data_IF_690824714378
#
_entry.id   IF_690824714378
#
_cell.length_a   1.000
_cell.length_b   1.000
_cell.length_c   1.000
_cell.angle_alpha   90.00
_cell.angle_beta   90.00
_cell.angle_gamma   90.00
#
_symmetry.space_group_name_H-M   'P 1'
#
loop_
_entity.id
_entity.type
_entity.pdbx_description
1 polymer ?
#
# COMPACT_ATOMS: atom_id res chain seq x y z
N UNK A 1 2.36 -22.33 24.97
CA UNK A 1 3.53 -21.15 25.34
C UNK A 1 3.55 -20.49 23.64
N UNK A 2 3.73 -19.44 23.95
CA UNK A 2 4.10 -18.57 22.82
C UNK A 2 5.49 -17.74 23.25
N UNK A 3 6.38 -17.82 22.10
CA UNK A 3 7.77 -17.47 22.33
C UNK A 3 7.80 -16.02 22.12
N UNK A 4 7.79 -15.36 23.19
CA UNK A 4 7.56 -13.65 22.83
C UNK A 4 9.56 -13.17 22.68
N UNK A 5 10.34 -13.79 21.97
CA UNK A 5 11.66 -13.55 21.56
C UNK A 5 12.32 -13.49 22.65
N UNK A 6 13.74 -13.65 21.83
CA UNK A 6 15.09 -13.60 23.05
C UNK A 6 15.41 -12.71 23.36
N UNK A 7 15.29 -11.14 22.53
CA UNK A 7 15.56 -9.98 23.40
C UNK A 7 14.86 -9.27 24.51
N UNK A 8 13.23 -9.93 24.45
CA UNK A 8 12.12 -10.09 25.62
C UNK A 8 12.84 -10.67 26.71
N UNK A 9 13.27 -11.61 26.34
CA UNK A 9 13.79 -12.11 27.85
C UNK A 9 15.03 -11.93 28.33
N UNK A 10 15.42 -11.56 27.53
CA UNK A 10 17.15 -10.72 27.71
C UNK A 10 16.65 -9.44 28.58
N UNK A 11 16.05 -8.43 28.44
CA UNK A 11 15.40 -7.21 28.89
C UNK A 11 14.89 -7.36 30.18
N UNK A 12 13.77 -8.68 30.13
CA UNK A 12 12.71 -9.04 31.68
C UNK A 12 14.37 -9.51 32.32
N UNK A 13 15.27 -10.22 32.25
CA UNK A 13 16.61 -10.27 33.39
C UNK A 13 16.82 -9.71 33.95
N UNK A 14 17.26 -8.49 33.28
CA UNK A 14 17.56 -6.89 33.36
C UNK A 14 16.90 -6.34 34.36
N UNK A 15 15.50 -6.35 33.80
CA UNK A 15 14.45 -5.65 34.61
C UNK A 15 13.97 -6.36 35.98
N UNK A 16 14.20 -5.82 37.15
CA UNK A 16 13.82 -6.94 38.40
C UNK A 16 12.89 -6.30 38.65
N UNK A 17 11.55 -7.03 37.58
CA UNK A 17 10.04 -6.95 37.67
C UNK A 17 9.52 -7.73 38.12
N UNK A 18 8.02 -7.31 39.18
CA UNK A 18 7.12 -8.46 39.92
C UNK A 18 6.73 -8.96 38.91
N UNK A 19 6.68 -10.65 39.36
CA UNK A 19 5.93 -12.04 38.30
C UNK A 19 4.62 -11.55 37.88
N UNK A 20 4.30 -10.62 38.98
CA UNK A 20 2.57 -10.66 38.60
C UNK A 20 2.44 -9.73 37.42
N UNK A 21 3.10 -8.71 37.23
CA UNK A 21 3.59 -7.34 36.37
C UNK A 21 3.79 -8.19 34.91
N UNK A 22 4.62 -8.81 35.36
CA UNK A 22 5.62 -10.17 33.55
C UNK A 22 3.98 -10.79 33.26
N UNK A 23 3.69 -11.49 34.18
CA UNK A 23 2.36 -12.31 33.44
C UNK A 23 1.39 -11.38 32.85
N UNK A 24 1.05 -9.81 33.41
CA UNK A 24 0.24 -8.68 33.01
C UNK A 24 0.61 -8.51 32.06
N UNK A 25 1.94 -8.31 31.37
CA UNK A 25 2.87 -7.94 30.33
C UNK A 25 2.32 -8.89 29.16
N UNK A 26 2.93 -9.67 29.44
CA UNK A 26 2.79 -11.28 28.67
C UNK A 26 1.38 -11.46 27.83
N UNK A 27 0.20 -11.25 29.00
CA UNK A 27 -1.10 -11.67 28.56
C UNK A 27 -1.15 -10.32 27.62
N UNK A 28 -0.97 -8.78 27.74
CA UNK A 28 -1.25 -7.94 26.80
C UNK A 28 -0.52 -8.10 25.51
N UNK A 29 0.48 -8.30 25.69
CA UNK A 29 1.43 -8.91 24.49
C UNK A 29 1.02 -9.62 23.62
N UNK A 30 0.44 -10.72 23.97
CA UNK A 30 -0.19 -11.73 23.59
C UNK A 30 -1.63 -11.40 22.82
N UNK A 31 -2.53 -11.00 23.79
CA UNK A 31 -3.66 -10.72 22.98
C UNK A 31 -3.40 -9.04 22.08
N UNK A 32 -2.53 -8.43 22.08
CA UNK A 32 -2.29 -7.31 20.76
C UNK A 32 -1.88 -8.45 19.72
N UNK A 33 -0.78 -9.42 20.02
CA UNK A 33 -0.71 -10.10 18.55
C UNK A 33 -1.67 -10.84 18.26
N UNK A 34 -2.92 -11.57 19.29
CA UNK A 34 -3.89 -12.10 18.83
C UNK A 34 -4.77 -11.21 17.94
N UNK A 35 -5.11 -10.25 18.55
CA UNK A 35 -5.65 -9.02 17.92
C UNK A 35 -5.36 -8.09 16.56
N UNK A 36 -3.85 -8.16 16.36
CA UNK A 36 -3.27 -7.99 15.38
C UNK A 36 -3.17 -8.96 13.93
N UNK A 37 -3.76 -10.36 14.57
CA UNK A 37 -3.92 -11.19 13.60
C UNK A 37 -5.32 -11.01 12.88
N UNK A 38 -6.12 -11.27 13.77
CA UNK A 38 -7.22 -11.10 13.60
C UNK A 38 -7.95 -9.84 12.70
N UNK A 39 -7.28 -8.47 12.80
CA UNK A 39 -6.94 -7.56 11.99
C UNK A 39 -5.91 -7.24 10.72
N UNK A 40 -5.42 -8.58 10.85
CA UNK A 40 -4.42 -8.85 9.24
C UNK A 40 -5.37 -9.30 8.14
N UNK A 41 -6.36 -10.38 9.19
CA UNK A 41 -6.97 -11.50 8.43
C UNK A 41 -8.50 -11.07 7.37
N UNK A 42 -8.86 -9.96 8.36
CA UNK A 42 -10.19 -9.38 8.35
C UNK A 42 -9.58 -8.32 7.26
N UNK A 43 -8.50 -7.89 6.79
CA UNK A 43 -7.92 -6.79 5.86
C UNK A 43 -7.21 -7.64 4.64
N UNK A 44 -7.23 -9.07 4.63
CA UNK A 44 -7.10 -9.79 3.38
C UNK A 44 -8.80 -9.72 2.52
N UNK A 45 -8.00 -9.75 1.45
CA UNK A 45 -9.58 -9.51 0.41
C UNK A 45 -9.88 -10.69 -0.17
N UNK A 46 -11.02 -10.95 0.22
CA UNK A 46 -11.70 -12.31 -0.37
C UNK A 46 -11.25 -13.32 -1.56
N UNK A 47 -10.06 -12.60 -2.34
CA UNK A 47 -10.13 -12.72 -4.05
C UNK A 47 -8.32 -13.24 -3.56
N UNK A 48 -8.02 -13.81 -2.44
CA UNK A 48 -6.40 -13.63 -2.27
C UNK A 48 -6.02 -14.87 -3.15
N UNK A 49 -6.95 -15.96 -4.15
CA UNK A 49 -6.43 -16.97 -4.79
C UNK A 49 -5.76 -15.95 -6.19
N UNK A 50 -6.38 -14.84 -6.35
CA UNK A 50 -6.49 -14.46 -7.51
C UNK A 50 -4.19 -13.65 -7.33
N UNK A 51 -4.67 -12.74 -6.10
CA UNK A 51 -3.70 -12.11 -5.87
C UNK A 51 -2.09 -13.43 -5.08
N UNK A 52 -2.34 -14.60 -4.93
CA UNK A 52 -1.64 -15.37 -5.51
C UNK A 52 -1.02 -16.30 -6.76
N UNK A 53 -1.83 -15.63 -7.67
CA UNK A 53 -1.39 -16.16 -9.27
C UNK A 53 -0.10 -14.63 -9.52
N UNK A 54 -0.14 -13.60 -8.66
CA UNK A 54 0.69 -12.76 -8.96
C UNK A 54 2.16 -13.06 -8.50
N UNK A 55 2.40 -14.49 -7.85
CA UNK A 55 3.40 -14.92 -7.45
C UNK A 55 4.13 -15.65 -8.61
N UNK A 56 3.76 -15.92 -9.81
CA UNK A 56 4.23 -16.23 -10.76
C UNK A 56 5.36 -15.24 -11.55
N UNK A 57 5.34 -13.68 -10.98
CA UNK A 57 5.91 -12.84 -11.72
C UNK A 57 7.06 -12.63 -10.53
N UNK A 58 6.56 -13.16 -9.79
CA UNK A 58 8.49 -13.42 -9.04
C UNK A 58 9.54 -13.77 -9.29
N UNK A 59 10.88 -13.18 -9.83
CA UNK A 59 12.15 -13.50 -10.08
C UNK A 59 12.10 -15.13 -10.46
N UNK A 60 11.94 -16.01 -9.18
CA UNK A 60 11.85 -17.42 -8.56
C UNK A 60 11.48 -17.80 -9.85
N UNK A 61 9.88 -17.74 -9.85
CA UNK A 61 9.04 -18.44 -10.35
C UNK A 61 9.08 -17.87 -12.05
N UNK A 62 9.34 -16.87 -12.34
CA UNK A 62 9.76 -16.51 -13.89
C UNK A 62 10.69 -16.40 -14.77
N UNK A 63 11.86 -16.95 -13.68
CA UNK A 63 12.94 -16.79 -14.50
C UNK A 63 13.25 -18.87 -14.74
N UNK A 64 12.25 -19.44 -13.91
CA UNK A 64 12.63 -21.33 -14.21
C UNK A 64 11.98 -21.65 -15.48
N UNK A 65 12.81 -22.59 -15.57
CA UNK A 65 12.78 -23.18 -16.81
C UNK A 65 11.31 -23.69 -16.98
N UNK A 66 11.18 -24.08 -16.09
CA UNK A 66 9.49 -24.86 -16.03
C UNK A 66 8.07 -23.06 -15.41
N UNK A 67 8.86 -22.72 -15.92
CA UNK A 67 7.13 -21.27 -15.99
C UNK A 67 6.44 -21.53 -16.48
N UNK A 68 5.03 -20.91 -16.39
CA UNK A 68 3.68 -21.09 -16.89
C UNK A 68 3.56 -20.47 -18.25
N UNK A 69 3.03 -21.51 -18.93
CA UNK A 69 2.95 -20.71 -20.40
C UNK A 69 2.54 -18.93 -20.65
N UNK A 70 2.23 -18.39 -21.74
CA UNK A 70 1.70 -16.87 -21.51
C UNK A 70 0.13 -17.00 -21.37
N UNK A 71 -0.57 -18.15 -21.87
CA UNK A 71 -2.02 -17.81 -21.79
C UNK A 71 -2.74 -18.55 -19.91
N UNK A 72 -1.48 -18.87 -19.38
CA UNK A 72 -1.82 -19.40 -17.85
C UNK A 72 -1.35 -17.83 -16.72
N UNK A 73 -0.61 -16.86 -17.92
CA UNK A 73 -0.37 -15.81 -16.62
C UNK A 73 -1.85 -14.74 -16.30
N UNK A 74 -2.05 -14.20 -15.08
CA UNK A 74 -3.28 -13.48 -14.78
C UNK A 74 -3.44 -12.67 -15.05
N UNK A 75 -4.44 -11.70 -15.57
CA UNK A 75 -4.91 -10.60 -15.74
C UNK A 75 -4.86 -10.26 -17.07
N UNK A 76 -4.69 -11.08 -18.32
CA UNK A 76 -4.20 -11.06 -19.50
C UNK A 76 -5.21 -10.09 -19.88
N UNK A 77 -6.49 -11.16 -19.87
CA UNK A 77 -7.45 -10.34 -20.96
C UNK A 77 -8.12 -9.11 -20.54
N UNK A 78 -7.89 -8.63 -18.75
CA UNK A 78 -8.56 -7.46 -18.26
C UNK A 78 -7.94 -6.53 -18.24
N UNK A 79 -6.09 -6.51 -18.27
CA UNK A 79 -4.73 -5.62 -18.30
C UNK A 79 -4.37 -5.38 -19.80
N UNK A 80 -4.57 -6.41 -20.73
CA UNK A 80 -4.00 -6.23 -21.98
C UNK A 80 -4.73 -6.00 -22.86
N UNK A 81 -4.55 -5.14 -23.97
CA UNK A 81 -4.90 -4.85 -24.89
C UNK A 81 -4.44 -6.53 -26.30
N UNK A 82 -5.61 -7.19 -26.79
CA UNK A 82 -5.37 -8.15 -27.43
C UNK A 82 -4.51 -7.94 -28.71
N UNK A 83 -4.49 -6.86 -29.02
CA UNK A 83 -3.08 -6.50 -30.34
C UNK A 83 -1.52 -6.60 -29.67
N UNK A 84 -1.50 -6.65 -28.53
CA UNK A 84 0.06 -6.77 -27.35
C UNK A 84 0.33 -8.25 -27.10
N UNK A 85 -0.78 -9.10 -27.15
CA UNK A 85 -0.31 -10.35 -26.79
C UNK A 85 0.61 -11.17 -27.66
N UNK A 86 0.91 -10.81 -28.79
CA UNK A 86 2.41 -11.46 -29.28
C UNK A 86 3.71 -10.55 -29.11
N UNK A 87 3.46 -9.75 -28.94
CA UNK A 87 4.76 -9.21 -28.38
C UNK A 87 4.98 -9.57 -27.22
N UNK A 88 4.56 -9.39 -26.12
CA UNK A 88 4.38 -9.99 -24.90
C UNK A 88 4.90 -11.65 -24.38
N UNK A 89 4.09 -12.28 -25.23
CA UNK A 89 4.32 -13.28 -25.64
C UNK A 89 5.58 -13.69 -25.60
N UNK A 90 6.37 -13.03 -26.69
CA UNK A 90 7.70 -13.62 -27.10
C UNK A 90 8.42 -12.61 -25.90
N UNK A 91 8.15 -12.24 -24.90
CA UNK A 91 8.98 -11.04 -24.31
C UNK A 91 8.98 -12.17 -22.88
N UNK A 92 7.62 -12.39 -23.16
CA UNK A 92 8.35 -14.10 -21.78
C UNK A 92 8.67 -14.95 -22.04
N UNK A 93 8.63 -15.64 -22.64
CA UNK A 93 9.47 -16.79 -23.28
C UNK A 93 11.33 -16.52 -23.77
N UNK A 94 11.09 -15.22 -23.77
CA UNK A 94 12.82 -14.62 -23.79
C UNK A 94 13.21 -14.48 -22.67
N UNK A 95 12.79 -14.49 -21.43
CA UNK A 95 13.14 -14.21 -20.10
C UNK A 95 14.10 -15.65 -19.54
N UNK A 96 13.32 -16.78 -19.94
CA UNK A 96 14.09 -17.94 -19.70
C UNK A 96 15.28 -17.96 -20.56
N UNK A 97 15.63 -17.60 -21.97
CA UNK A 97 16.91 -17.27 -22.34
C UNK A 97 17.82 -16.58 -21.59
N UNK A 98 17.66 -15.52 -21.13
CA UNK A 98 19.02 -14.27 -20.55
C UNK A 98 19.44 -14.87 -19.30
N UNK A 99 20.91 -14.99 -18.87
CA UNK A 99 21.53 -15.26 -17.54
C UNK A 99 21.60 -13.70 -17.02
N UNK A 100 19.89 -13.80 -16.33
CA UNK A 100 19.98 -11.92 -15.40
C UNK A 100 21.12 -12.09 -14.10
N UNK A 101 21.90 -13.31 -13.58
CA UNK A 101 22.40 -14.09 -12.85
C UNK A 101 23.66 -12.61 -13.17
N UNK A 102 23.80 -12.60 -14.07
CA UNK A 102 25.02 -11.50 -14.80
C UNK A 102 25.29 -10.28 -14.70
N UNK A 103 23.54 -9.27 -14.89
CA UNK A 103 23.32 -8.48 -15.21
C UNK A 103 22.60 -7.50 -13.73
N UNK A 104 21.82 -8.30 -12.77
CA UNK A 104 21.80 -8.52 -11.98
C UNK A 104 21.68 -8.35 -10.68
N UNK A 105 21.82 -7.67 -9.12
CA UNK A 105 22.24 -8.20 -8.11
C UNK A 105 21.18 -9.20 -7.38
N UNK A 106 21.97 -9.84 -6.48
CA UNK A 106 21.17 -10.29 -5.62
C UNK A 106 19.73 -9.73 -5.07
N UNK A 107 20.00 -8.70 -4.44
CA UNK A 107 18.70 -7.90 -4.33
C UNK A 107 17.76 -7.27 -5.17
N UNK A 108 18.46 -7.48 -5.94
CA UNK A 108 17.04 -7.09 -7.69
C UNK A 108 16.78 -8.28 -7.85
N UNK A 109 17.04 -9.30 -7.93
CA UNK A 109 16.56 -10.86 -7.92
C UNK A 109 15.85 -11.21 -7.05
N UNK A 110 15.69 -10.68 -5.64
CA UNK A 110 15.15 -11.12 -4.63
C UNK A 110 13.69 -10.26 -4.40
N UNK A 111 13.85 -9.30 -5.20
CA UNK A 111 12.38 -7.96 -5.13
C UNK A 111 11.87 -7.81 -6.21
N UNK A 112 10.91 -8.39 -6.58
CA UNK A 112 10.51 -8.43 -7.59
C UNK A 112 9.71 -6.40 -8.33
N UNK A 113 9.29 -5.70 -7.43
CA UNK A 113 9.24 -4.42 -7.95
C UNK A 113 10.79 -3.94 -8.48
N UNK A 114 11.62 -4.31 -7.96
CA UNK A 114 12.91 -3.85 -8.61
C UNK A 114 13.69 -4.75 -9.54
N UNK A 115 12.89 -6.08 -10.02
CA UNK A 115 13.80 -6.77 -10.80
C UNK A 115 12.63 -6.30 -12.17
N UNK A 116 11.61 -6.18 -11.56
CA UNK A 116 10.55 -5.60 -12.99
C UNK A 116 11.09 -4.02 -13.43
N UNK A 117 11.81 -3.08 -12.49
CA UNK A 117 11.67 -1.64 -13.08
C UNK A 117 13.23 -1.48 -14.13
N UNK A 118 13.93 -3.08 -13.47
CA UNK A 118 15.22 -3.11 -14.00
C UNK A 118 14.67 -3.51 -15.22
N UNK A 119 14.32 -4.27 -15.57
CA UNK A 119 13.89 -4.67 -17.13
C UNK A 119 13.14 -4.14 -17.99
N UNK A 120 12.33 -3.33 -17.62
CA UNK A 120 11.85 -1.86 -18.02
C UNK A 120 12.82 -1.01 -18.73
N UNK A 121 13.83 -1.12 -18.39
CA UNK A 121 14.58 -0.64 -18.55
C UNK A 121 15.82 -1.26 -19.47
N UNK A 122 15.54 -2.31 -19.16
CA UNK A 122 17.15 -3.26 -20.24
C UNK A 122 16.98 -3.23 -21.73
N UNK A 123 18.21 -3.35 -21.79
CA UNK A 123 18.52 -3.50 -23.42
C UNK A 123 19.59 -4.13 -23.67
N UNK A 124 19.67 -4.41 -25.03
CA UNK A 124 20.43 -5.51 -25.75
C UNK A 124 21.98 -4.84 -25.63
N UNK A 125 22.56 -5.28 -26.62
CA UNK A 125 23.95 -4.65 -27.22
C UNK A 125 23.76 -3.46 -28.35
N UNK A 126 22.56 -3.97 -28.78
CA UNK A 126 21.86 -2.73 -29.90
C UNK A 126 21.21 -1.54 -29.31
N UNK A 127 21.05 -1.17 -28.16
CA UNK A 127 20.65 -0.08 -27.58
C UNK A 127 19.23 -0.20 -27.68
N UNK A 128 18.04 -1.49 -28.09
CA UNK A 128 16.90 -1.80 -28.27
C UNK A 128 16.23 -2.18 -26.62
N UNK A 129 15.63 -1.91 -26.11
CA UNK A 129 14.53 -2.32 -25.20
C UNK A 129 13.95 -3.38 -25.60
N UNK A 130 14.21 -4.80 -24.64
CA UNK A 130 13.71 -5.61 -25.29
C UNK A 130 12.45 -6.53 -24.03
N UNK A 131 12.14 -5.82 -22.69
CA UNK A 131 11.10 -6.63 -22.17
C UNK A 131 10.33 -5.43 -21.53
N UNK A 132 10.05 -3.92 -22.28
CA UNK A 132 9.35 -2.47 -21.62
C UNK A 132 8.29 -2.89 -21.68
N UNK A 133 7.14 -3.72 -22.82
CA UNK A 133 5.47 -4.25 -22.78
C UNK A 133 5.36 -5.52 -21.71
N UNK A 134 6.47 -6.04 -21.55
CA UNK A 134 5.84 -7.24 -20.27
C UNK A 134 6.22 -6.44 -19.27
N UNK A 135 6.91 -5.77 -18.59
CA UNK A 135 7.59 -5.18 -17.45
C UNK A 135 6.58 -4.22 -17.36
N UNK A 136 6.13 -3.71 -18.07
CA UNK A 136 5.05 -2.28 -17.74
C UNK A 136 3.74 -2.90 -17.21
N UNK A 137 3.21 -4.19 -18.01
CA UNK A 137 1.75 -4.52 -17.67
C UNK A 137 2.20 -5.42 -16.50
N UNK A 138 3.45 -5.99 -15.87
CA UNK A 138 3.50 -6.82 -14.87
C UNK A 138 3.66 -5.79 -13.69
N UNK A 139 4.13 -4.49 -13.71
CA UNK A 139 4.44 -3.63 -13.29
C UNK A 139 2.96 -2.69 -12.65
N UNK A 140 2.29 -2.83 -13.96
CA UNK A 140 0.88 -2.50 -13.26
C UNK A 140 -0.33 -3.20 -12.43
N UNK A 141 0.37 -4.27 -12.99
CA UNK A 141 -0.30 -5.44 -11.78
C UNK A 141 0.21 -6.12 -10.48
N UNK A 142 1.13 -5.34 -9.94
CA UNK A 142 2.18 -5.17 -9.22
C UNK A 142 1.66 -4.09 -8.33
N UNK A 143 1.30 -2.77 -8.67
CA UNK A 143 0.49 -1.62 -8.44
C UNK A 143 -0.70 -2.02 -7.82
N UNK A 144 -1.85 -3.31 -8.11
CA UNK A 144 -3.08 -2.98 -7.45
C UNK A 144 -2.55 -3.65 -6.20
N UNK A 145 -3.68 -2.78 -5.21
CA UNK A 145 -3.61 -2.79 -4.02
C UNK A 145 -4.31 -3.87 -3.72
N UNK A 146 -3.62 -4.95 -2.69
CA UNK A 146 -4.07 -6.33 -2.59
C UNK A 146 -4.66 -6.69 -0.86
N UNK A 147 -5.23 -5.14 -0.23
CA UNK A 147 -6.01 -5.49 0.88
C UNK A 147 -6.56 -3.91 0.57
N UNK A 148 -7.50 -3.67 1.69
CA UNK A 148 -7.98 -2.40 2.28
C UNK A 148 -7.48 -1.40 2.79
N UNK A 149 -5.84 -1.99 3.56
CA UNK A 149 -4.55 -0.98 4.13
C UNK A 149 -4.48 0.40 4.06
N UNK A 150 -4.47 0.36 2.44
CA UNK A 150 -3.99 1.89 1.59
C UNK A 150 -5.52 2.28 2.12
N UNK A 151 -6.87 2.10 1.65
CA UNK A 151 -8.20 3.40 1.98
C UNK A 151 -8.13 3.20 3.24
N UNK A 152 -7.90 2.43 4.52
CA UNK A 152 -7.88 2.61 5.89
C UNK A 152 -6.65 4.09 6.34
N UNK A 153 -5.94 4.05 5.79
CA UNK A 153 -4.80 4.75 6.26
C UNK A 153 -4.90 6.42 5.30
N UNK A 154 -5.57 5.94 4.32
CA UNK A 154 -6.53 7.47 3.68
C UNK A 154 -7.24 7.77 4.74
N UNK A 155 -8.60 6.82 4.98
CA UNK A 155 -9.44 7.14 6.13
C UNK A 155 -9.07 7.52 7.58
N UNK A 156 -7.61 7.54 7.91
CA UNK A 156 -6.82 7.43 9.18
C UNK A 156 -6.22 9.12 8.49
N UNK A 157 -5.53 9.30 7.93
CA UNK A 157 -5.44 10.63 7.62
C UNK A 157 -5.93 11.43 7.29
N UNK A 158 -7.54 11.14 6.95
CA UNK A 158 -8.87 12.12 7.02
C UNK A 158 -9.23 12.49 8.25
N UNK A 159 -8.92 11.40 9.54
CA UNK A 159 -9.99 11.83 10.87
C UNK A 159 -8.64 12.67 11.12
N UNK A 160 -7.42 12.65 10.82
CA UNK A 160 -6.48 13.76 11.26
C UNK A 160 -6.46 15.54 10.36
N UNK A 161 -7.76 15.22 9.66
CA UNK A 161 -7.61 16.92 8.58
C UNK A 161 -9.47 17.07 9.33
N UNK A 162 -10.23 16.26 9.66
CA UNK A 162 -11.64 16.44 10.41
C UNK A 162 -12.00 15.91 11.26
N UNK A 163 -11.31 16.85 12.26
CA UNK A 163 -11.33 16.40 13.73
C UNK A 163 -12.64 16.96 14.67
N UNK A 164 -13.12 16.30 15.11
CA UNK A 164 -14.63 16.51 16.31
C UNK A 164 -14.84 18.31 16.16
N UNK A 165 -13.30 19.14 16.27
CA UNK A 165 -13.38 20.60 16.40
C UNK A 165 -13.61 21.23 14.99
N UNK A 166 -12.85 20.14 13.92
CA UNK A 166 -12.94 21.09 12.76
C UNK A 166 -13.39 20.31 11.67
N UNK A 167 -15.15 20.16 12.03
CA UNK A 167 -15.37 18.95 11.10
C UNK A 167 -16.18 19.86 9.95
N UNK A 168 -16.54 21.07 10.48
CA UNK A 168 -17.47 22.01 9.34
C UNK A 168 -15.96 22.22 8.01
N UNK A 169 -15.28 21.73 6.94
CA UNK A 169 -14.70 22.18 6.22
C UNK A 169 -15.41 21.89 5.09
N UNK A 170 -15.26 22.71 3.62
CA UNK A 170 -15.58 22.41 2.88
C UNK A 170 -14.75 21.57 1.56
N UNK A 171 -15.87 20.63 0.78
CA UNK A 171 -15.49 19.64 0.14
C UNK A 171 -14.00 19.93 -0.53
N UNK A 172 -14.15 20.73 -0.60
CA UNK A 172 -12.83 20.79 -2.20
C UNK A 172 -11.72 21.46 -1.05
N UNK A 173 -11.72 22.16 -0.09
CA UNK A 173 -10.47 22.50 1.16
C UNK A 173 -10.43 21.00 1.27
N UNK A 174 -11.43 19.82 1.89
CA UNK A 174 -10.89 18.66 2.33
C UNK A 174 -10.03 17.96 1.69
N UNK A 175 -10.38 17.76 0.01
CA UNK A 175 -10.24 17.00 -0.93
C UNK A 175 -8.59 17.50 -0.80
N UNK A 176 -8.14 19.13 -1.13
CA UNK A 176 -6.66 19.48 -1.48
C UNK A 176 -5.97 19.22 -0.24
N UNK A 177 -6.85 19.38 1.13
CA UNK A 177 -5.81 18.86 2.42
C UNK A 177 -5.44 17.85 2.49
N UNK A 178 -6.49 16.54 2.09
CA UNK A 178 -5.95 14.68 1.84
C UNK A 178 -5.00 14.94 0.81
N UNK A 179 -4.82 15.48 -0.15
CA UNK A 179 -4.10 15.46 -1.30
C UNK A 179 -2.86 15.57 -1.03
N UNK A 180 -3.27 16.98 -0.23
CA UNK A 180 -1.16 17.04 0.40
C UNK A 180 -0.47 16.51 1.89
N UNK A 181 -1.58 16.18 2.44
CA UNK A 181 -1.09 15.49 3.47
C UNK A 181 -0.96 13.70 2.70
N UNK A 182 -1.62 13.24 2.08
CA UNK A 182 -1.34 12.06 1.30
C UNK A 182 0.23 11.94 0.83
N UNK A 183 0.86 13.34 -0.11
CA UNK A 183 1.58 13.58 -0.87
C UNK A 183 2.26 13.98 0.46
N UNK A 184 2.59 14.17 1.11
CA UNK A 184 3.81 14.54 2.55
C UNK A 184 4.09 13.48 3.15
N UNK A 185 3.21 12.26 3.49
CA UNK A 185 3.19 10.83 3.97
C UNK A 185 4.08 10.07 2.83
N UNK A 186 3.73 10.00 1.43
CA UNK A 186 4.41 9.20 0.99
C UNK A 186 5.76 9.46 0.43
N UNK A 187 6.16 11.17 0.88
CA UNK A 187 7.24 11.49 0.89
C UNK A 187 7.92 11.26 2.38
N UNK A 188 7.69 10.97 3.27
CA UNK A 188 8.02 11.00 4.51
C UNK A 188 8.57 12.77 5.42
N UNK A 189 7.59 13.70 4.61
CA UNK A 189 8.40 14.61 5.17
C UNK A 189 7.29 15.41 5.49
N UNK A 190 7.41 15.81 6.95
CA UNK A 190 6.81 16.91 7.78
C UNK A 190 6.59 18.44 7.45
N UNK A 191 5.41 19.07 7.49
CA UNK A 191 5.43 20.29 7.14
C UNK A 191 6.66 21.25 7.70
N UNK A 192 7.32 20.90 8.49
CA UNK A 192 8.40 21.99 9.18
C UNK A 192 9.73 21.64 8.42
N UNK A 193 10.11 20.38 7.19
CA UNK A 193 10.74 20.42 6.51
C UNK A 193 9.85 20.71 5.04
N UNK A 194 9.20 21.38 4.72
CA UNK A 194 8.42 21.40 2.99
C UNK A 194 8.86 22.69 3.04
N UNK A 195 9.64 23.10 1.99
CA UNK A 195 10.29 24.11 1.17
C UNK A 195 9.65 23.96 -0.37
N UNK A 196 8.44 24.72 -0.07
CA UNK A 196 7.82 25.44 -1.41
C UNK A 196 8.86 25.71 -2.59
N UNK A 197 8.38 25.15 -4.24
CA UNK A 197 9.00 25.51 -5.22
C UNK A 197 8.96 27.21 -5.73
N UNK A 198 9.67 27.81 -6.48
CA UNK A 198 9.46 28.92 -7.39
C UNK A 198 8.31 28.89 -8.05
N UNK A 199 7.82 27.97 -8.84
CA UNK A 199 6.58 27.62 -9.38
C UNK A 199 5.00 27.65 -8.64
N UNK A 200 5.30 27.04 -6.93
CA UNK A 200 3.97 27.48 -6.06
C UNK A 200 4.18 28.71 -5.65
N UNK A 201 5.02 29.75 -5.67
CA UNK A 201 5.69 30.78 -5.31
C UNK A 201 4.70 31.87 -6.42
N UNK A 202 4.68 31.74 -7.07
CA UNK A 202 4.12 32.13 -8.64
C UNK A 202 2.88 31.94 -8.75
N UNK A 203 2.62 30.85 -8.57
CA UNK A 203 0.78 30.76 -8.15
C UNK A 203 0.17 31.50 -6.81
N UNK A 204 1.03 31.42 -5.76
CA UNK A 204 0.69 32.09 -4.44
C UNK A 204 0.86 33.45 -4.83
N UNK A 205 -0.46 34.31 -6.08
CA UNK A 205 -0.44 35.92 -5.92
C UNK A 205 -1.81 35.69 -5.77
N UNK A 206 -2.67 36.79 -5.58
CA UNK A 206 -4.44 37.42 -5.54
C UNK A 206 -4.94 37.17 -6.40
N UNK A 207 -4.21 37.27 -7.81
CA UNK A 207 -5.60 37.10 -9.00
C UNK A 207 -5.36 35.89 -9.15
N UNK A 208 -4.70 34.62 -8.44
CA UNK A 208 -4.94 33.13 -8.83
C UNK A 208 -5.89 32.89 -7.37
N UNK A 209 -5.41 33.22 -6.11
CA UNK A 209 -5.79 32.83 -4.68
C UNK A 209 -7.13 33.48 -4.99
N UNK A 210 -7.81 34.22 -4.83
CA UNK A 210 -8.96 35.41 -4.80
C UNK A 210 -9.94 35.55 -5.91
N UNK A 211 -9.64 34.51 -7.35
CA UNK A 211 -10.45 34.67 -8.40
C UNK A 211 -11.79 34.39 -8.04
N UNK A 212 -12.84 35.01 -7.74
CA UNK A 212 -14.11 35.11 -7.63
C UNK A 212 -14.63 34.17 -8.53
N UNK A 213 -14.47 32.64 -7.92
CA UNK A 213 -15.16 31.63 -8.76
C UNK A 213 -17.02 31.71 -9.19
N UNK A 214 -17.09 32.57 -10.11
CA UNK A 214 -18.36 32.36 -10.54
C UNK A 214 -19.18 30.86 -10.59
N UNK A 215 -19.64 30.60 -9.83
CA UNK A 215 -20.58 29.84 -9.37
C UNK A 215 -20.36 27.91 -10.27
N UNK A 216 -19.79 27.50 -9.38
CA UNK A 216 -20.00 25.39 -9.60
C UNK A 216 -21.89 25.82 -9.38
N UNK A 217 -21.96 25.48 -10.50
CA UNK A 217 -23.43 25.47 -9.66
C UNK A 217 -23.41 24.02 -9.27
N UNK A 218 -23.82 23.46 -8.05
CA UNK A 218 -23.94 22.49 -6.93
C UNK A 218 -25.41 21.69 -7.68
N UNK A 219 -24.21 20.65 -8.43
CA UNK A 219 -25.35 19.18 -8.24
C UNK A 219 -25.48 19.08 -6.83
N UNK A 220 -25.77 18.97 -5.91
CA UNK A 220 -26.37 18.89 -4.68
C UNK A 220 -27.22 17.40 -4.72
N UNK A 221 -25.78 16.82 -5.37
CA UNK A 221 -26.32 15.27 -4.54
C UNK A 221 -26.74 14.85 -3.14
N UNK A 222 -27.86 15.34 -2.73
CA UNK A 222 -28.18 15.25 -1.14
C UNK A 222 -28.07 13.49 -0.86
N UNK A 223 -26.53 13.51 -0.41
CA UNK A 223 -26.80 12.48 0.62
C UNK A 223 -26.58 12.92 2.03
N UNK A 224 -27.80 12.58 2.78
CA UNK A 224 -28.04 12.99 4.23
C UNK A 224 -26.81 12.39 4.93
N UNK A 225 -26.33 14.19 5.74
CA UNK A 225 -25.77 13.40 6.52
C UNK A 225 -26.15 12.50 7.81
N UNK A 226 -25.09 11.24 7.31
CA UNK A 226 -25.37 10.30 8.33
C UNK A 226 -24.88 10.35 9.70
N UNK A 227 -25.74 10.76 10.38
CA UNK A 227 -25.19 10.75 11.93
C UNK A 227 -24.46 9.51 12.18
N UNK A 228 -23.62 9.43 12.47
CA UNK A 228 -22.38 7.97 12.60
C UNK A 228 -22.25 8.51 14.52
N UNK A 229 -22.70 8.86 15.46
CA UNK A 229 -22.70 9.16 16.57
C UNK A 229 -22.66 7.35 17.54
N UNK A 230 -22.58 6.33 16.54
CA UNK A 230 -23.12 5.18 17.14
C UNK A 230 -21.51 4.35 17.08
N UNK A 231 -20.88 4.45 16.49
CA UNK A 231 -19.55 3.36 16.10
C UNK A 231 -18.29 3.93 16.75
N UNK A 232 -18.17 4.45 17.88
CA UNK A 232 -16.95 4.90 18.83
C UNK A 232 -17.09 4.06 20.07
N UNK A 233 -18.20 3.67 20.59
CA UNK A 233 -18.66 2.44 21.45
C UNK A 233 -18.01 1.23 21.70
N UNK A 234 -17.63 0.59 20.38
CA UNK A 234 -17.53 -0.78 19.63
C UNK A 234 -16.49 -1.08 20.02
N UNK A 235 -15.24 -0.12 19.50
CA UNK A 235 -14.09 -0.26 19.67
C UNK A 235 -13.10 0.00 20.83
N UNK A 236 -14.29 0.70 22.00
CA UNK A 236 -13.97 0.55 23.44
C UNK A 236 -14.31 -0.55 24.10
N UNK A 237 -15.43 -0.92 23.72
CA UNK A 237 -16.32 -1.90 23.72
C UNK A 237 -15.45 -3.69 23.68
N UNK A 238 -14.84 -3.77 22.75
CA UNK A 238 -14.90 -4.64 22.45
C UNK A 238 -13.01 -4.92 23.18
N UNK A 239 -12.32 -3.97 23.44
CA UNK A 239 -11.44 -4.12 24.60
C UNK A 239 -11.59 -4.19 25.84
N UNK A 240 -12.88 -3.71 26.38
CA UNK A 240 -13.47 -3.71 27.29
C UNK A 240 -14.49 -4.70 27.75
N UNK A 241 -14.62 -5.77 26.63
CA UNK A 241 -15.55 -6.96 26.81
C UNK A 241 -14.68 -8.45 26.97
N UNK A 242 -13.24 -8.16 26.43
CA UNK A 242 -11.79 -9.25 26.67
C UNK A 242 -11.71 -8.84 27.98
N UNK A 243 -12.33 -7.78 28.56
CA UNK A 243 -11.16 -7.65 30.09
C UNK A 243 -12.59 -7.93 31.24
N UNK A 244 -13.63 -8.51 30.62
CA UNK A 244 -14.54 -8.77 31.71
C UNK A 244 -15.18 -10.26 31.41
N UNK A 245 -14.88 -10.62 30.38
CA UNK A 245 -15.25 -12.28 30.17
C UNK A 245 -14.12 -13.46 30.60
N UNK A 246 -13.76 -13.44 32.19
CA UNK A 246 -13.74 -14.67 32.79
C UNK A 246 -15.10 -15.99 33.07
#
# INVERSE_FOLDING_TARGET
NCDYGLDYNRVLKTLNIEPNAIKTLEFKAFSFIKALLYELDKRLPDNLEFFQKLQLFSPKQCLNQLHPSFIELPFIDQFLNKSMFGTIETQWEKLTTVKFTSYLSEDELSDSLKFWSKLYSFKDSGGTYIFTELSEFVLKLLCLPSSNAIVERVFSILNGVKTRSRNKINLVMLENLLRIRCHFNSLKKCCTSFVPTKSMYTKFNSTIMYKSSETVTSKSNNLACINDDDDYDDLLNVLNEVSFSL
#
